data_IF_326840839923
#
_entry.id   IF_326840839923
#
_cell.length_a   1.000
_cell.length_b   1.000
_cell.length_c   1.000
_cell.angle_alpha   90.00
_cell.angle_beta   90.00
_cell.angle_gamma   90.00
#
_symmetry.space_group_name_H-M   'P 1'
#
loop_
_entity.id
_entity.type
_entity.pdbx_description
1 polymer ?
#
# COMPACT_ATOMS: atom_id res chain seq x y z
N UNK A 1 -2.47 12.46 -4.28
CA UNK A 1 -3.10 12.09 -3.10
C UNK A 1 -1.37 11.62 -2.97
N UNK A 2 -0.71 11.00 -1.62
CA UNK A 2 0.51 10.77 -0.97
C UNK A 2 0.25 9.30 -0.29
N UNK A 3 1.03 8.47 -0.01
CA UNK A 3 1.11 7.30 0.64
C UNK A 3 0.68 7.56 1.91
N UNK A 4 0.95 8.97 2.66
CA UNK A 4 0.44 8.58 4.66
C UNK A 4 -1.30 8.89 3.83
N UNK A 5 -1.97 9.67 3.05
CA UNK A 5 -3.32 9.91 3.02
C UNK A 5 -4.15 8.75 2.44
N UNK A 6 -3.34 7.97 1.55
CA UNK A 6 -3.67 6.38 0.85
C UNK A 6 -3.91 5.70 2.23
N UNK A 7 -3.15 5.28 3.51
CA UNK A 7 -2.97 4.53 4.01
C UNK A 7 -3.82 4.63 5.32
N UNK A 8 -4.17 6.05 5.54
CA UNK A 8 -5.27 6.56 6.37
C UNK A 8 -6.64 6.32 6.13
N UNK A 9 -6.54 6.51 4.43
CA UNK A 9 -8.47 5.82 3.72
C UNK A 9 -8.33 4.73 4.21
N UNK A 10 -7.59 3.61 3.65
CA UNK A 10 -7.71 2.03 4.07
C UNK A 10 -7.36 1.81 5.18
N UNK A 11 -7.69 2.91 6.41
CA UNK A 11 -7.62 2.08 7.79
C UNK A 11 -6.01 1.71 8.39
N UNK A 12 -4.87 1.50 7.55
CA UNK A 12 -3.67 1.36 8.01
C UNK A 12 -3.17 2.49 8.26
N UNK A 13 -3.26 3.22 8.62
CA UNK A 13 -1.98 4.79 9.00
C UNK A 13 -0.94 4.19 10.23
N UNK A 14 -0.98 2.84 10.77
CA UNK A 14 0.28 2.44 11.50
C UNK A 14 1.10 1.83 10.50
N UNK A 15 1.12 1.96 9.43
CA UNK A 15 2.28 1.56 8.26
C UNK A 15 2.64 2.88 8.22
N UNK A 16 2.59 3.89 7.88
CA UNK A 16 2.78 5.35 7.44
C UNK A 16 4.60 5.21 8.01
N UNK A 17 4.85 5.14 8.65
CA UNK A 17 6.70 4.83 9.45
C UNK A 17 7.44 4.26 8.78
N UNK A 18 6.77 3.02 8.12
CA UNK A 18 7.47 1.62 7.33
C UNK A 18 7.34 2.40 6.42
N UNK A 19 6.42 2.50 5.47
CA UNK A 19 6.47 3.23 3.46
C UNK A 19 7.54 4.38 3.51
N UNK A 20 7.47 5.15 4.75
CA UNK A 20 8.17 6.11 4.52
C UNK A 20 9.68 5.83 4.68
N UNK A 21 10.30 5.13 5.77
CA UNK A 21 11.33 4.51 6.01
C UNK A 21 11.91 4.12 4.59
N UNK A 22 10.94 3.32 3.94
CA UNK A 22 11.27 2.26 3.03
C UNK A 22 11.35 2.72 1.64
N UNK A 23 10.93 3.83 1.41
CA UNK A 23 10.36 4.94 0.48
C UNK A 23 9.85 4.69 -0.53
N UNK A 24 8.33 4.09 -0.03
CA UNK A 24 7.55 2.82 -0.96
C UNK A 24 6.36 4.19 -1.20
N UNK A 25 6.27 4.65 -2.34
CA UNK A 25 5.47 5.71 -3.16
C UNK A 25 4.17 4.84 -3.36
N UNK A 26 2.80 5.49 -4.11
CA UNK A 26 1.73 4.84 -4.58
C UNK A 26 2.11 3.99 -5.95
N UNK A 27 3.21 4.43 -6.67
CA UNK A 27 3.32 3.76 -7.98
C UNK A 27 4.37 2.64 -7.66
N UNK A 28 5.30 2.36 -6.47
CA UNK A 28 5.80 0.96 -6.55
C UNK A 28 4.57 0.31 -5.59
N UNK A 29 3.89 0.86 -4.79
CA UNK A 29 2.84 -0.32 -3.79
C UNK A 29 2.11 -0.76 -5.18
N UNK A 30 1.54 -0.09 -6.22
CA UNK A 30 1.09 -0.46 -7.19
C UNK A 30 1.65 -1.78 -8.17
N UNK A 31 3.11 -1.99 -7.73
CA UNK A 31 3.76 -2.88 -8.65
C UNK A 31 4.17 -3.62 -7.57
N UNK A 32 3.62 -3.95 -6.69
CA UNK A 32 4.38 -4.73 -5.53
C UNK A 32 2.75 -6.29 -5.44
N UNK A 33 3.73 -7.28 -4.89
CA UNK A 33 3.18 -8.47 -5.18
C UNK A 33 2.66 -8.59 -2.76
N UNK A 34 2.36 -9.96 -2.72
CA UNK A 34 1.72 -10.32 -1.50
C UNK A 34 3.44 -10.77 -0.68
N UNK A 35 4.04 -11.02 -1.73
CA UNK A 35 5.90 -11.56 -1.38
C UNK A 35 6.44 -10.31 -1.20
N UNK A 36 6.56 -9.54 -1.57
CA UNK A 36 7.32 -7.99 -1.61
C UNK A 36 6.37 -7.26 -0.34
N UNK A 37 5.17 -7.61 -0.32
CA UNK A 37 4.95 -6.93 1.25
C UNK A 37 5.05 -7.68 2.37
N UNK A 38 5.07 -8.87 2.26
CA UNK A 38 6.00 -9.86 3.36
C UNK A 38 7.44 -9.67 3.63
N UNK A 39 8.51 -9.35 2.30
CA UNK A 39 9.52 -8.36 2.58
C UNK A 39 9.57 -7.31 3.60
N UNK A 40 8.90 -6.72 2.89
CA UNK A 40 8.24 -5.45 3.69
C UNK A 40 8.52 -5.74 5.32
N UNK A 41 7.96 -6.50 5.94
CA UNK A 41 7.33 -7.59 7.33
C UNK A 41 6.01 -7.30 7.11
N UNK A 42 5.39 -7.00 6.65
CA UNK A 42 3.82 -6.91 6.30
C UNK A 42 3.44 -8.34 6.60
N UNK A 43 3.44 -9.08 7.49
CA UNK A 43 2.77 -10.52 7.62
C UNK A 43 1.89 -11.25 7.53
N UNK A 44 0.69 -9.92 8.32
CA UNK A 44 -0.65 -10.09 8.15
C UNK A 44 -1.04 -9.96 6.86
N UNK A 45 -2.40 -11.57 6.30
CA UNK A 45 -2.62 -11.89 4.97
C UNK A 45 -3.93 -10.32 4.73
N UNK A 46 -4.35 -10.23 6.10
CA UNK A 46 -5.89 -9.66 5.58
C UNK A 46 -4.74 -8.32 5.23
N UNK A 47 -4.21 -7.48 5.98
CA UNK A 47 -3.45 -5.74 5.87
C UNK A 47 -2.59 -6.14 4.47
N UNK A 48 -2.30 -7.49 3.78
CA UNK A 48 -1.82 -7.13 2.16
C UNK A 48 -2.62 -7.20 1.44
N UNK A 49 -3.89 -7.90 1.67
CA UNK A 49 -5.16 -8.06 0.75
C UNK A 49 -5.59 -6.63 0.73
N UNK A 50 -5.83 -5.90 1.70
CA UNK A 50 -6.23 -4.73 1.72
C UNK A 50 -5.28 -3.76 1.02
N UNK A 51 -4.02 -3.78 0.97
CA UNK A 51 -3.09 -2.70 0.55
C UNK A 51 -3.27 -3.08 -0.99
N UNK A 52 -2.70 -4.37 -1.57
CA UNK A 52 -3.18 -4.42 -3.03
C UNK A 52 -4.69 -4.07 -3.66
N UNK A 53 -5.72 -4.97 -3.13
CA UNK A 53 -6.96 -4.49 -3.51
C UNK A 53 -7.24 -3.03 -3.69
N UNK A 54 -6.70 -1.79 -2.82
CA UNK A 54 -7.52 -0.72 -2.70
C UNK A 54 -6.36 0.01 -3.50
N UNK A 55 -4.92 -0.17 -4.01
CA UNK A 55 -4.19 0.41 -4.91
C UNK A 55 -4.53 -0.10 -6.31
N UNK A 56 -5.01 -1.20 -6.85
CA UNK A 56 -5.28 -1.84 -7.83
C UNK A 56 -6.74 -0.98 -8.35
N UNK A 57 -7.50 -0.64 -7.33
CA UNK A 57 -8.92 0.50 -7.27
C UNK A 57 -8.88 1.54 -7.47
N UNK A 58 -7.56 2.58 -6.89
CA UNK A 58 -7.05 3.50 -7.40
C UNK A 58 -6.14 3.66 -8.74
N UNK A 59 -5.29 2.92 -8.85
CA UNK A 59 -4.79 2.62 -10.12
C UNK A 59 -5.55 2.81 -11.70
N UNK A 60 -7.20 2.17 -11.12
CA UNK A 60 -8.19 2.04 -12.35
C UNK A 60 -9.00 3.34 -12.28
N UNK A 61 -9.08 3.81 -11.20
CA UNK A 61 -9.52 5.65 -10.77
C UNK A 61 -8.91 6.54 -11.47
N UNK A 62 -7.53 6.76 -12.24
CA UNK A 62 -6.91 7.69 -12.19
C UNK A 62 -6.82 7.17 -13.87
N UNK A 63 -7.40 6.36 -14.22
CA UNK A 63 -7.00 6.17 -15.64
C UNK A 63 -8.47 6.31 -16.44
N UNK A 64 -8.84 7.87 -15.80
CA UNK A 64 -10.10 8.39 -16.40
C UNK A 64 -9.73 9.66 -16.81
#
# INVERSE_FOLDING_TARGET
>A
MGISQFLAMIGLSSLEGLFVKEAITLDVLAGMTHDDLKSLGIAAFGTRFLLLKNIEKLARGNAG
#
